data_IF_743794980710
#
_entry.id   IF_743794980710
#
_cell.length_a   1.000
_cell.length_b   1.000
_cell.length_c   1.000
_cell.angle_alpha   90.00
_cell.angle_beta   90.00
_cell.angle_gamma   90.00
#
_symmetry.space_group_name_H-M   'P 1'
#
loop_
_entity.id
_entity.type
_entity.pdbx_description
1 polymer ?
#
# COMPACT_ATOMS: atom_id res chain seq x y z
N UNK A 1 -15.59 0.00 7.00
CA UNK A 1 -15.56 1.11 7.25
C UNK A 1 -15.34 1.47 8.75
N UNK A 2 -14.25 2.49 9.28
CA UNK A 2 -13.53 2.06 11.00
C UNK A 2 -14.49 3.79 11.54
N UNK A 3 -15.09 2.96 12.54
CA UNK A 3 -15.49 4.82 13.73
C UNK A 3 -14.37 4.92 14.66
N UNK A 4 -13.59 3.88 14.58
CA UNK A 4 -12.60 4.63 15.54
C UNK A 4 -11.97 6.00 15.23
N UNK A 5 -11.66 6.50 16.64
CA UNK A 5 -11.12 7.43 17.10
C UNK A 5 -9.75 7.45 17.37
N UNK A 6 -8.85 8.79 17.52
CA UNK A 6 -7.68 9.00 17.82
C UNK A 6 -7.02 9.94 18.76
N UNK A 7 -7.83 9.75 19.87
CA UNK A 7 -7.40 11.33 20.60
C UNK A 7 -5.76 11.32 20.74
N UNK A 8 -5.20 10.24 21.08
CA UNK A 8 -3.90 9.90 20.94
C UNK A 8 -2.18 11.00 20.15
N UNK A 9 -3.94 11.09 18.80
CA UNK A 9 -2.66 12.01 18.31
C UNK A 9 -3.51 13.96 18.17
N UNK A 10 -4.38 13.86 19.15
CA UNK A 10 -5.47 14.76 18.83
C UNK A 10 -6.69 14.62 18.19
N UNK A 11 -7.05 13.92 17.91
CA UNK A 11 -8.29 13.51 16.67
C UNK A 11 -9.33 12.85 17.28
N UNK A 12 -10.21 13.19 18.48
CA UNK A 12 -11.08 12.31 19.12
C UNK A 12 -11.94 12.01 18.01
N UNK A 13 -12.19 12.80 16.72
CA UNK A 13 -13.83 12.73 15.77
C UNK A 13 -13.52 10.87 15.06
N UNK A 14 -14.60 10.10 14.76
CA UNK A 14 -14.40 9.19 14.12
C UNK A 14 -14.15 9.19 12.78
N UNK A 15 -12.93 7.98 12.29
CA UNK A 15 -12.03 8.26 11.74
C UNK A 15 -13.24 8.31 9.96
N UNK A 16 -14.10 7.09 9.75
CA UNK A 16 -15.12 7.23 8.68
C UNK A 16 -15.37 8.41 8.44
N UNK A 17 -16.33 9.34 9.29
CA UNK A 17 -17.48 10.36 9.06
C UNK A 17 -16.35 11.79 8.52
N UNK A 18 -14.70 11.35 9.04
CA UNK A 18 -13.86 12.56 8.70
C UNK A 18 -13.39 12.26 7.64
N UNK A 19 -13.03 11.24 7.26
CA UNK A 19 -12.65 10.82 5.63
C UNK A 19 -13.82 11.33 4.49
N UNK A 20 -15.07 11.99 4.62
CA UNK A 20 -15.66 12.45 3.97
C UNK A 20 -15.29 13.91 4.40
N UNK A 21 -14.55 14.46 4.08
CA UNK A 21 -13.88 15.83 4.21
C UNK A 21 -14.73 16.91 3.56
N UNK A 22 -15.23 16.36 2.22
CA UNK A 22 -15.94 17.72 1.56
C UNK A 22 -15.26 18.87 1.28
N UNK A 23 -13.87 18.82 1.24
CA UNK A 23 -12.92 19.77 1.23
C UNK A 23 -12.59 20.66 2.40
N UNK A 24 -13.55 20.40 3.35
CA UNK A 24 -12.87 20.89 4.59
C UNK A 24 -11.58 21.12 5.04
N UNK A 25 -10.99 22.12 5.48
CA UNK A 25 -9.87 22.47 5.78
C UNK A 25 -9.27 21.53 7.42
N UNK A 26 -10.47 21.69 8.51
CA UNK A 26 -10.54 21.04 9.40
C UNK A 26 -10.43 19.66 9.27
N UNK A 27 -11.30 18.95 8.16
CA UNK A 27 -11.12 17.62 8.27
C UNK A 27 -10.27 17.08 7.54
N UNK A 28 -9.58 17.73 6.62
CA UNK A 28 -8.26 17.29 5.75
C UNK A 28 -7.41 17.09 6.60
N UNK A 29 -6.91 18.22 7.93
CA UNK A 29 -5.90 18.21 8.74
C UNK A 29 -6.21 16.94 9.52
N UNK A 30 -7.26 16.66 10.04
CA UNK A 30 -7.57 15.16 10.87
C UNK A 30 -6.87 14.04 9.61
N UNK A 31 -7.88 13.89 8.96
CA UNK A 31 -7.53 12.95 8.45
C UNK A 31 -6.18 12.43 7.89
N UNK A 32 -5.28 14.05 7.40
CA UNK A 32 -4.15 13.85 7.33
C UNK A 32 -3.13 13.26 8.92
N UNK A 33 -3.82 13.47 9.63
CA UNK A 33 -3.16 13.46 11.01
C UNK A 33 -3.08 11.87 11.07
N UNK A 34 -4.60 11.31 11.06
CA UNK A 34 -4.42 9.76 10.97
C UNK A 34 -3.92 9.01 10.27
N UNK A 35 -3.66 9.28 8.99
CA UNK A 35 -3.21 8.63 7.68
C UNK A 35 -1.64 8.58 8.16
N UNK A 36 -0.85 10.05 8.59
CA UNK A 36 0.38 10.19 9.06
C UNK A 36 0.72 9.36 10.16
N UNK A 37 -0.44 8.95 11.17
CA UNK A 37 0.10 8.18 12.29
C UNK A 37 -0.14 6.92 11.87
N UNK A 38 -0.76 6.20 11.02
CA UNK A 38 -1.01 4.66 9.97
C UNK A 38 0.41 4.50 9.59
N UNK A 39 0.80 5.54 9.04
CA UNK A 39 2.29 5.14 8.25
C UNK A 39 3.44 5.54 9.40
N UNK A 40 3.62 5.95 11.00
CA UNK A 40 4.58 5.81 11.55
C UNK A 40 4.47 4.30 11.67
N UNK A 41 2.65 3.44 11.95
CA UNK A 41 2.70 2.77 12.72
C UNK A 41 3.48 1.09 11.58
N UNK A 42 3.03 1.84 10.43
CA UNK A 42 3.66 0.94 9.17
C UNK A 42 5.08 0.53 8.79
N UNK A 43 5.48 1.66 9.18
CA UNK A 43 7.10 2.45 9.17
C UNK A 43 7.71 1.25 10.29
N UNK A 44 7.31 1.37 11.45
CA UNK A 44 7.72 0.68 12.88
C UNK A 44 7.59 -0.98 12.19
N UNK A 45 6.21 -1.18 11.90
CA UNK A 45 6.27 -2.84 11.58
C UNK A 45 7.23 -3.32 10.34
N UNK A 46 7.52 -1.93 9.62
CA UNK A 46 8.51 -2.89 8.66
C UNK A 46 10.15 -2.94 9.59
N UNK A 47 10.18 -2.01 9.83
CA UNK A 47 11.80 -2.21 10.79
C UNK A 47 11.31 -2.66 11.59
N UNK A 48 10.76 -3.86 12.55
CA UNK A 48 10.32 -4.98 13.14
C UNK A 48 10.89 -6.12 12.41
N UNK A 49 10.32 -6.52 10.68
CA UNK A 49 10.05 -7.26 9.99
C UNK A 49 12.07 -7.27 9.69
N UNK A 50 12.58 -5.62 9.31
CA UNK A 50 14.02 -5.96 8.61
C UNK A 50 15.25 -6.01 10.00
N UNK A 51 14.54 -6.10 11.29
CA UNK A 51 15.31 -6.66 12.61
C UNK A 51 15.02 -8.04 13.04
N UNK A 52 14.22 -8.78 12.53
CA UNK A 52 13.95 -10.31 12.54
C UNK A 52 14.51 -11.31 11.79
N UNK A 53 15.80 -11.78 12.44
CA UNK A 53 16.27 -12.31 11.45
C UNK A 53 15.66 -13.68 10.88
N UNK A 54 15.48 -14.01 9.30
CA UNK A 54 14.93 -15.20 8.79
C UNK A 54 15.51 -15.65 7.91
N UNK A 55 16.57 -17.34 7.77
CA UNK A 55 17.91 -17.37 6.66
C UNK A 55 18.45 -16.60 6.95
N UNK A 56 19.12 -16.64 5.58
CA UNK A 56 20.38 -15.52 5.34
C UNK A 56 20.39 -14.32 5.71
N UNK A 57 18.75 -13.64 5.68
CA UNK A 57 18.81 -12.43 5.58
C UNK A 57 17.46 -12.22 6.82
N UNK A 58 16.84 -11.12 6.49
CA UNK A 58 15.43 -10.20 7.13
C UNK A 58 14.10 -10.92 6.94
N UNK A 59 13.03 -11.19 7.71
CA UNK A 59 12.13 -11.68 7.66
C UNK A 59 11.03 -10.66 6.29
N UNK A 60 11.65 -9.37 6.86
CA UNK A 60 11.56 -8.32 5.43
C UNK A 60 11.71 -8.85 3.77
N UNK A 61 12.88 -9.25 4.29
CA UNK A 61 13.67 -9.91 2.84
C UNK A 61 13.11 -10.67 1.76
N UNK A 62 12.18 -11.56 2.60
CA UNK A 62 11.45 -12.72 2.18
C UNK A 62 10.12 -12.48 2.19
N UNK A 63 9.66 -11.36 2.65
CA UNK A 63 8.33 -11.09 2.42
C UNK A 63 7.96 -10.17 1.34
N UNK A 64 6.59 -9.69 0.65
CA UNK A 64 6.08 -8.47 0.07
C UNK A 64 5.21 -8.38 1.11
N UNK A 65 4.53 -7.02 1.16
CA UNK A 65 3.36 -6.03 1.87
C UNK A 65 2.62 -5.08 0.55
N UNK A 66 1.38 -5.36 0.65
CA UNK A 66 0.90 -4.54 0.06
C UNK A 66 0.38 -3.65 0.68
N UNK A 67 0.22 -2.62 0.47
CA UNK A 67 -0.47 -1.18 1.83
C UNK A 67 -0.79 -0.18 1.11
N UNK A 68 -1.89 0.28 1.40
CA UNK A 68 -2.66 1.08 0.75
C UNK A 68 -3.81 1.22 0.96
N UNK A 69 -4.99 2.11 0.29
CA UNK A 69 -6.26 1.98 -0.08
C UNK A 69 -6.66 2.17 -1.35
N UNK A 70 -8.18 1.37 -0.90
CA UNK A 70 -9.13 1.31 -2.68
C UNK A 70 -9.33 2.47 -3.30
N UNK A 71 -9.49 3.64 -2.75
CA UNK A 71 -9.89 5.32 -2.77
C UNK A 71 -8.60 6.43 -3.03
N UNK A 72 -8.53 7.20 -3.86
CA UNK A 72 -7.65 7.73 -3.89
C UNK A 72 -7.94 9.38 -3.65
N UNK A 73 -9.25 9.67 -3.68
CA UNK A 73 -10.16 10.26 -2.80
C UNK A 73 -11.18 9.87 -2.04
N UNK A 74 -10.70 9.99 -0.92
CA UNK A 74 -11.89 9.19 0.11
C UNK A 74 -13.64 10.01 0.24
N UNK A 75 -13.49 10.95 0.13
CA UNK A 75 -14.34 12.06 0.15
C UNK A 75 -15.92 12.08 -1.11
N UNK A 76 -15.04 11.93 -1.95
CA UNK A 76 -15.57 11.42 -3.25
C UNK A 76 -15.58 10.10 -3.95
N UNK A 77 -15.14 9.27 -3.45
CA UNK A 77 -15.06 7.90 -2.73
C UNK A 77 -14.73 7.34 -4.71
N UNK A 78 -13.55 7.96 -5.32
CA UNK A 78 -12.93 7.96 -6.23
C UNK A 78 -11.99 7.17 -6.16
N UNK A 79 -11.72 6.08 -7.04
CA UNK A 79 -10.69 5.15 -6.91
C UNK A 79 -9.74 5.09 -8.52
N UNK A 80 -9.91 5.87 -8.65
CA UNK A 80 -8.68 6.84 -9.56
C UNK A 80 -7.05 6.92 -8.81
N UNK A 81 -5.91 6.79 -9.11
CA UNK A 81 -4.37 6.89 -8.25
C UNK A 81 -4.46 7.44 -6.61
N UNK A 82 -5.04 5.47 -6.76
CA UNK A 82 -4.96 4.95 -5.36
C UNK A 82 -3.23 4.94 -4.71
N UNK A 83 -3.09 5.65 -3.44
CA UNK A 83 -2.31 5.61 -2.68
C UNK A 83 -1.72 4.40 -1.81
N UNK A 84 -0.73 3.78 -3.28
CA UNK A 84 -0.34 2.20 -3.19
C UNK A 84 1.36 2.19 -2.25
N UNK A 85 1.85 1.59 -1.45
CA UNK A 85 2.72 1.42 -1.16
C UNK A 85 3.34 -0.37 -1.45
N UNK A 86 4.42 -0.40 -1.89
CA UNK A 86 5.01 -2.11 -2.06
C UNK A 86 6.04 -1.94 -1.13
N UNK A 87 6.43 -2.96 -0.38
CA UNK A 87 7.30 -3.21 0.89
C UNK A 87 8.05 -4.88 0.56
N UNK A 88 8.76 -5.18 0.48
CA UNK A 88 9.85 -6.14 0.40
C UNK A 88 11.05 -6.39 0.09
N UNK A 89 11.84 -7.38 0.32
CA UNK A 89 13.03 -7.30 -0.18
C UNK A 89 13.46 -8.75 -1.28
N UNK A 90 14.87 -8.36 -1.24
CA UNK A 90 15.36 -9.27 -2.78
C UNK A 90 15.29 -10.43 -2.47
N UNK A 91 14.81 -11.47 -2.22
CA UNK A 91 14.37 -12.60 -1.74
C UNK A 91 13.16 -12.72 -2.83
N UNK A 92 12.28 -11.42 -2.90
CA UNK A 92 11.26 -11.61 -3.66
C UNK A 92 11.24 -11.00 -4.89
N UNK A 93 12.61 -10.34 -5.16
CA UNK A 93 13.18 -10.04 -6.67
C UNK A 93 12.72 -8.55 -6.90
N UNK A 94 12.38 -7.75 -5.03
CA UNK A 94 11.86 -5.94 -5.37
C UNK A 94 12.97 -5.38 -5.75
N UNK A 95 12.85 -4.64 -6.66
CA UNK A 95 13.61 -3.45 -7.03
C UNK A 95 14.26 -2.27 -5.83
N UNK A 96 12.29 -2.09 -4.91
CA UNK A 96 12.52 -1.15 -4.05
C UNK A 96 13.17 0.25 -4.28
N UNK A 97 13.34 1.48 -3.81
CA UNK A 97 13.55 2.77 -3.74
C UNK A 97 12.56 3.54 -4.87
N UNK A 98 11.63 3.47 -5.52
CA UNK A 98 11.49 3.83 -6.39
C UNK A 98 10.17 4.16 -6.35
N UNK A 99 9.38 5.64 -6.93
CA UNK A 99 8.21 5.69 -7.07
C UNK A 99 7.74 5.78 -8.50
N UNK A 100 6.98 5.16 -8.48
CA UNK A 100 6.53 4.67 -9.92
C UNK A 100 4.96 5.17 -10.34
N UNK A 101 5.03 6.03 -11.59
CA UNK A 101 3.88 7.08 -12.10
C UNK A 101 3.59 6.90 -13.54
N UNK A 102 2.33 6.43 -13.66
CA UNK A 102 1.58 5.92 -15.48
C UNK A 102 1.02 7.18 -16.13
N UNK A 103 1.59 7.34 -17.02
CA UNK A 103 0.27 8.24 -18.01
C UNK A 103 -0.40 7.83 -18.53
N UNK A 104 -1.16 6.90 -18.16
CA UNK A 104 -2.65 6.06 -18.00
C UNK A 104 -2.72 5.56 -16.52
N UNK A 105 -4.16 5.40 -16.02
CA UNK A 105 -4.04 4.67 -14.94
C UNK A 105 -4.18 2.81 -15.42
N UNK A 106 -3.20 2.45 -14.50
CA UNK A 106 -3.14 1.07 -14.89
C UNK A 106 -4.17 0.23 -13.83
N UNK A 107 -4.44 -0.65 -14.52
CA UNK A 107 -5.15 -1.68 -13.03
C UNK A 107 -4.66 -1.91 -11.61
N UNK A 108 -5.29 -1.81 -10.75
CA UNK A 108 -4.79 -2.36 -9.23
C UNK A 108 -4.70 -4.16 -9.70
N UNK A 109 -5.67 -4.93 -10.54
CA UNK A 109 -5.35 -5.95 -10.88
C UNK A 109 -4.19 -6.41 -11.28
N UNK A 110 -3.38 -5.75 -12.08
CA UNK A 110 -1.88 -5.99 -12.83
C UNK A 110 -0.95 -5.89 -11.26
N UNK A 111 -1.18 -4.90 -10.65
CA UNK A 111 -0.53 -5.23 -9.45
C UNK A 111 -0.52 -6.55 -8.48
N UNK A 112 -1.92 -6.91 -8.36
CA UNK A 112 -1.94 -7.91 -7.68
C UNK A 112 -1.79 -9.08 -8.29
N UNK A 113 -1.66 -9.49 -9.57
CA UNK A 113 -1.02 -10.67 -10.01
C UNK A 113 0.31 -10.20 -10.50
N UNK A 114 1.25 -9.85 -10.46
CA UNK A 114 2.30 -9.52 -10.21
C UNK A 114 3.24 -9.74 -8.76
N UNK A 115 2.20 -9.40 -8.04
CA UNK A 115 2.88 -9.75 -6.43
C UNK A 115 2.31 -11.39 -6.23
N UNK A 116 1.65 -11.85 -6.60
CA UNK A 116 1.30 -13.08 -6.71
C UNK A 116 1.94 -14.52 -7.66
N UNK A 117 2.60 -13.72 -8.59
CA UNK A 117 3.78 -13.99 -9.22
C UNK A 117 4.59 -14.38 -8.30
N UNK A 118 5.30 -13.20 -7.68
CA UNK A 118 6.25 -13.24 -6.86
C UNK A 118 6.06 -14.94 -5.60
N UNK A 119 4.45 -14.47 -4.69
CA UNK A 119 4.70 -16.27 -4.16
C UNK A 119 3.90 -17.23 -4.31
N UNK A 120 4.44 -17.50 -5.62
CA UNK A 120 4.34 -18.80 -6.13
C UNK A 120 2.97 -19.27 -7.02
N UNK A 121 2.14 -18.09 -6.41
CA UNK A 121 0.57 -18.30 -7.81
C UNK A 121 0.30 -17.22 -8.99
N UNK A 122 0.35 -18.62 -9.65
CA UNK A 122 0.50 -17.67 -11.44
C UNK A 122 -1.26 -17.94 -11.36
N UNK A 123 -1.84 -17.01 -11.90
CA UNK A 123 -3.09 -16.59 -12.47
C UNK A 123 -2.86 -16.11 -13.63
N UNK A 124 -3.73 -16.12 -14.86
CA UNK A 124 -3.94 -15.30 -16.53
C UNK A 124 -4.31 -13.76 -15.78
N UNK A 125 -5.45 -13.68 -14.67
CA UNK A 125 -6.24 -12.31 -14.66
C UNK A 125 -6.38 -12.26 -13.51
N UNK A 126 -6.69 -11.18 -12.62
CA UNK A 126 -7.49 -10.73 -11.43
C UNK A 126 -8.52 -9.37 -11.61
N UNK A 127 -9.86 -9.22 -11.37
CA UNK A 127 -10.62 -8.63 -11.63
C UNK A 127 -10.19 -8.01 -12.62
N UNK A 128 -9.92 -6.48 -13.36
CA UNK A 128 -10.24 -5.82 -14.04
C UNK A 128 -8.61 -5.88 -14.90
N UNK A 129 -7.90 -6.86 -14.85
CA UNK A 129 -6.44 -6.68 -14.62
C UNK A 129 -6.03 -8.33 -15.30
N UNK A 130 -4.89 -8.42 -16.68
CA UNK A 130 -4.74 -9.21 -17.51
C UNK A 130 -2.68 -8.99 -17.29
N UNK A 131 -2.84 -8.01 -16.78
CA UNK A 131 -0.92 -7.63 -16.99
C UNK A 131 0.00 -7.73 -16.24
N UNK A 132 0.99 -6.88 -16.17
CA UNK A 132 2.27 -7.30 -14.88
C UNK A 132 2.92 -5.61 -15.01
N UNK A 133 3.16 -5.42 -13.99
CA UNK A 133 3.75 -4.12 -13.50
C UNK A 133 5.51 -4.71 -13.46
N UNK A 134 5.93 -4.40 -14.77
CA UNK A 134 7.41 -4.90 -14.70
C UNK A 134 8.67 -3.78 -14.46
N UNK A 135 8.26 -2.80 -13.91
CA UNK A 135 9.31 -1.83 -13.24
C UNK A 135 8.84 -2.02 -11.91
N UNK A 136 8.42 -2.72 -11.07
CA UNK A 136 8.44 -2.95 -10.02
C UNK A 136 9.11 -4.02 -9.10
N UNK A 137 9.51 -5.23 -10.13
CA UNK A 137 10.20 -6.45 -10.04
C UNK A 137 11.10 -6.79 -10.69
N UNK A 138 12.19 -7.61 -10.53
CA UNK A 138 13.72 -7.97 -11.36
C UNK A 138 12.39 -9.01 -12.16
N UNK A 139 12.88 -9.50 -13.58
CA UNK A 139 12.57 -10.58 -14.10
C UNK A 139 12.70 -11.42 -13.71
N UNK A 140 11.16 -12.39 -14.01
CA UNK A 140 11.37 -14.10 -13.35
C UNK A 140 12.22 -14.95 -14.12
N UNK A 141 13.26 -15.31 -13.54
CA UNK A 141 13.88 -16.14 -14.38
C UNK A 141 12.84 -17.05 -14.69
N UNK A 142 12.92 -17.45 -16.30
CA UNK A 142 12.12 -18.63 -16.94
C UNK A 142 12.56 -20.03 -16.84
#
# INVERSE_FOLDING_TARGET
LSNRTYPEIGVPDPHHPTSHHGNDPEKLLKISMINTFHMSLFAEFLEKLKNTPDGDGSLLDNTVYLYGSGMGNSSLHDHENLPILVAGGAACGMNGGQHIRYDKGVSLGNLHLTLLDRVGVHLDSFGDGDGRIEKLVDAVPV
#
